data_IF_030429225569
#
_entry.id   IF_030429225569
#
_cell.length_a   1.000
_cell.length_b   1.000
_cell.length_c   1.000
_cell.angle_alpha   90.00
_cell.angle_beta   90.00
_cell.angle_gamma   90.00
#
_symmetry.space_group_name_H-M   'P 1'
#
loop_
_entity.id
_entity.type
_entity.pdbx_description
1 polymer ?
#
# COMPACT_ATOMS: atom_id res chain seq x y z
N UNK A 1 -0.73 30.37 48.31
CA UNK A 1 -0.34 29.68 49.01
C UNK A 1 0.38 28.38 48.27
N UNK A 2 1.45 28.71 47.37
CA UNK A 2 2.65 27.84 47.54
C UNK A 2 2.46 26.38 47.30
N UNK A 3 3.31 25.61 46.62
CA UNK A 3 4.35 25.94 45.60
C UNK A 3 4.81 25.33 44.26
N UNK A 4 5.01 25.56 43.14
CA UNK A 4 5.75 25.02 42.06
C UNK A 4 7.16 24.32 42.61
N UNK A 5 7.48 23.06 41.81
CA UNK A 5 8.92 22.77 41.35
C UNK A 5 8.57 22.26 40.53
N UNK A 6 9.17 22.31 39.25
CA UNK A 6 9.93 21.81 38.03
C UNK A 6 11.42 21.56 38.36
N UNK A 7 12.02 20.90 38.08
CA UNK A 7 13.65 20.55 38.27
C UNK A 7 14.05 20.76 36.54
N UNK A 8 14.96 21.92 36.77
CA UNK A 8 16.07 22.91 35.57
C UNK A 8 16.84 21.21 35.02
N UNK A 9 16.92 21.50 33.89
CA UNK A 9 18.00 20.36 33.27
C UNK A 9 19.18 21.69 33.33
N UNK A 10 20.31 21.24 33.58
CA UNK A 10 21.89 21.76 33.46
C UNK A 10 22.18 21.03 31.91
N UNK A 11 22.54 22.54 31.38
CA UNK A 11 23.36 22.44 30.11
C UNK A 11 24.84 22.45 30.39
N UNK A 12 25.81 21.92 29.73
CA UNK A 12 27.58 22.00 29.67
C UNK A 12 27.93 20.32 29.88
N UNK A 13 28.06 19.57 28.68
CA UNK A 13 29.64 19.59 29.12
C UNK A 13 30.02 19.28 27.72
N UNK A 14 30.82 20.32 27.04
CA UNK A 14 31.58 20.10 25.84
C UNK A 14 33.02 19.98 26.20
N UNK A 15 33.60 18.84 25.46
CA UNK A 15 35.00 18.21 26.05
C UNK A 15 36.08 18.13 24.68
N UNK A 16 36.87 19.14 24.12
CA UNK A 16 37.96 19.08 22.82
C UNK A 16 38.64 18.39 22.98
N UNK A 17 39.32 18.24 22.22
CA UNK A 17 40.40 17.76 21.01
C UNK A 17 40.99 16.07 21.44
N UNK A 18 41.91 15.98 20.86
CA UNK A 18 42.76 16.88 19.37
C UNK A 18 43.23 15.70 18.19
N UNK A 19 43.52 16.83 17.10
CA UNK A 19 44.39 16.32 16.17
C UNK A 19 45.82 15.86 15.86
N UNK A 20 46.06 14.84 15.54
CA UNK A 20 47.28 14.23 15.40
C UNK A 20 47.07 13.78 13.85
N UNK A 21 47.27 14.18 12.73
CA UNK A 21 48.78 14.26 11.87
C UNK A 21 49.56 12.98 12.04
N UNK A 22 49.29 12.31 10.30
CA UNK A 22 50.46 11.88 9.88
C UNK A 22 50.11 12.11 8.39
N UNK A 23 50.84 12.78 7.80
CA UNK A 23 51.16 12.96 6.65
C UNK A 23 52.59 11.41 6.06
N UNK A 24 52.61 11.14 5.29
CA UNK A 24 53.91 10.60 4.46
C UNK A 24 53.29 9.94 2.95
N UNK A 25 52.99 10.30 1.56
CA UNK A 25 54.10 10.74 0.63
C UNK A 25 55.03 9.04 0.33
N UNK A 26 54.59 8.67 -0.86
CA UNK A 26 55.36 8.23 -1.82
C UNK A 26 55.05 7.64 -2.42
N UNK A 27 54.78 7.63 -4.28
CA UNK A 27 55.72 7.86 -5.50
C UNK A 27 55.97 6.74 -5.95
N UNK A 28 55.43 6.71 -7.33
CA UNK A 28 56.18 5.96 -8.50
C UNK A 28 56.32 4.17 -8.26
N UNK A 29 55.99 3.21 -9.51
CA UNK A 29 56.71 3.12 -10.25
C UNK A 29 55.80 2.72 -12.03
N UNK A 30 56.33 3.40 -12.48
CA UNK A 30 56.24 3.12 -14.33
C UNK A 30 56.74 2.03 -14.79
N UNK A 31 56.30 0.53 -15.32
CA UNK A 31 57.22 -0.12 -16.13
C UNK A 31 56.61 -0.25 -17.41
N UNK A 32 57.35 0.09 -18.47
CA UNK A 32 56.65 -0.30 -19.79
C UNK A 32 57.64 -1.80 -20.20
N UNK A 33 57.05 -2.78 -20.32
CA UNK A 33 57.31 -3.74 -21.16
C UNK A 33 56.73 -4.16 -22.24
N UNK A 34 57.69 -4.02 -23.59
CA UNK A 34 57.59 -3.95 -24.79
C UNK A 34 57.05 -5.21 -25.83
N UNK A 35 56.01 -4.91 -26.61
CA UNK A 35 56.40 -5.61 -27.52
C UNK A 35 57.13 -7.35 -27.92
N UNK A 36 56.10 -8.29 -28.02
CA UNK A 36 56.85 -9.21 -29.00
C UNK A 36 55.52 -10.22 -29.63
N UNK A 37 55.36 -10.12 -30.95
CA UNK A 37 54.27 -10.71 -32.46
C UNK A 37 55.08 -12.14 -31.61
N UNK A 38 53.62 -12.67 -32.23
CA UNK A 38 53.74 -14.13 -32.65
C UNK A 38 52.55 -14.37 -33.24
N UNK A 39 52.55 -14.41 -34.44
CA UNK A 39 51.82 -15.28 -35.29
C UNK A 39 51.06 -16.28 -35.35
N UNK A 40 50.32 -16.71 -34.75
CA UNK A 40 50.00 -18.18 -34.39
C UNK A 40 48.76 -18.16 -35.11
N UNK A 41 48.15 -18.50 -36.73
CA UNK A 41 46.99 -18.67 -37.39
C UNK A 41 46.35 -19.88 -37.09
N UNK A 42 45.49 -19.47 -36.25
CA UNK A 42 44.19 -21.09 -35.64
C UNK A 42 42.93 -20.81 -36.46
N UNK A 43 42.43 -21.17 -37.33
CA UNK A 43 41.10 -21.25 -37.79
C UNK A 43 40.22 -21.57 -36.57
N UNK A 44 39.58 -20.46 -36.43
CA UNK A 44 38.24 -20.90 -35.36
C UNK A 44 37.24 -20.96 -36.73
N UNK A 45 36.39 -21.93 -36.05
CA UNK A 45 35.00 -21.81 -36.46
C UNK A 45 34.02 -20.58 -36.70
N UNK A 46 33.59 -20.09 -37.59
CA UNK A 46 32.61 -19.00 -37.61
C UNK A 46 30.90 -19.84 -37.02
N UNK A 47 31.08 -19.66 -35.32
CA UNK A 47 29.44 -19.59 -34.84
C UNK A 47 29.01 -17.78 -34.93
N UNK A 48 28.58 -18.39 -36.02
CA UNK A 48 26.96 -17.37 -36.29
C UNK A 48 26.04 -17.39 -34.69
N UNK A 49 26.67 -16.38 -34.08
CA UNK A 49 25.82 -15.88 -33.03
C UNK A 49 24.43 -15.38 -33.86
N UNK A 50 23.45 -16.50 -33.37
CA UNK A 50 22.08 -16.42 -33.88
C UNK A 50 21.52 -15.44 -32.77
N UNK A 51 21.18 -14.17 -32.93
CA UNK A 51 20.65 -12.90 -31.52
C UNK A 51 19.38 -14.07 -31.68
N UNK A 52 19.24 -13.80 -29.97
CA UNK A 52 17.85 -14.56 -29.17
C UNK A 52 17.01 -14.16 -30.08
N UNK A 53 15.75 -14.70 -30.89
CA UNK A 53 14.83 -14.30 -31.28
C UNK A 53 13.58 -13.86 -29.96
N UNK A 54 13.88 -12.78 -29.88
CA UNK A 54 12.77 -12.31 -29.14
C UNK A 54 11.24 -12.46 -29.77
N UNK A 55 10.86 -13.44 -28.10
CA UNK A 55 9.29 -13.95 -28.71
C UNK A 55 8.94 -12.89 -28.19
N UNK A 56 8.25 -12.19 -29.35
CA UNK A 56 6.87 -11.58 -29.49
C UNK A 56 5.74 -11.69 -29.11
N UNK A 57 5.75 -11.74 -27.81
CA UNK A 57 4.39 -11.87 -26.89
C UNK A 57 3.28 -11.74 -27.98
N UNK A 58 2.72 -12.95 -28.46
CA UNK A 58 1.74 -12.53 -29.11
C UNK A 58 0.34 -12.17 -27.93
N UNK A 59 0.68 -11.13 -27.57
CA UNK A 59 -0.48 -10.20 -27.19
C UNK A 59 -1.62 -10.32 -28.22
N UNK A 60 -2.64 -10.90 -27.67
CA UNK A 60 -3.86 -11.22 -28.57
C UNK A 60 -4.42 -9.06 -28.98
N UNK A 61 -4.45 -9.46 -30.10
CA UNK A 61 -5.04 -8.27 -30.70
C UNK A 61 -6.05 -7.73 -30.36
N UNK A 62 -6.87 -7.38 -28.64
CA UNK A 62 -8.09 -6.86 -29.05
C UNK A 62 -8.53 -6.63 -27.63
N UNK A 63 -7.54 -6.27 -26.58
CA UNK A 63 -7.43 -5.74 -25.38
C UNK A 63 -7.15 -4.34 -25.66
N UNK A 64 -7.41 -3.32 -26.36
CA UNK A 64 -6.76 -2.16 -26.08
C UNK A 64 -7.14 -1.33 -24.74
N UNK A 65 -6.51 -1.69 -23.55
CA UNK A 65 -6.08 -0.62 -22.14
C UNK A 65 -6.50 0.35 -22.62
N UNK A 66 -7.73 0.92 -22.61
CA UNK A 66 -7.45 2.69 -22.58
C UNK A 66 -6.86 3.79 -21.39
N UNK A 67 -5.14 3.27 -21.71
CA UNK A 67 -4.45 3.84 -20.83
C UNK A 67 -4.90 5.08 -20.21
N UNK A 68 -5.10 5.64 -19.06
CA UNK A 68 -5.26 7.06 -18.89
C UNK A 68 -4.06 7.85 -19.02
N UNK A 69 -4.24 8.98 -19.86
CA UNK A 69 -2.57 9.43 -20.20
C UNK A 69 -2.62 10.76 -19.24
N UNK A 70 -1.26 11.17 -19.26
CA UNK A 70 -1.06 12.61 -18.59
C UNK A 70 -1.91 13.84 -19.13
N UNK A 71 -2.33 14.05 -20.94
CA UNK A 71 -3.08 14.63 -21.57
C UNK A 71 -4.58 14.55 -21.08
N UNK A 72 -5.06 13.52 -20.93
CA UNK A 72 -6.49 13.17 -20.39
C UNK A 72 -6.54 13.37 -19.11
N UNK A 73 -5.84 13.81 -18.15
CA UNK A 73 -5.84 14.13 -17.08
C UNK A 73 -5.70 15.78 -16.81
N UNK A 74 -5.01 16.26 -17.34
CA UNK A 74 -4.87 17.65 -17.27
C UNK A 74 -6.32 18.28 -17.92
N UNK A 75 -6.62 17.93 -19.15
CA UNK A 75 -7.45 18.12 -20.15
C UNK A 75 -8.85 17.64 -18.75
N UNK A 76 -8.95 17.18 -17.98
CA UNK A 76 -9.73 16.60 -17.24
C UNK A 76 -10.93 15.69 -17.24
N UNK A 77 -10.64 15.01 -18.68
CA UNK A 77 -11.38 13.91 -19.43
C UNK A 77 -10.83 12.37 -18.83
N UNK A 78 -11.35 12.04 -17.60
CA UNK A 78 -11.42 11.19 -16.54
C UNK A 78 -12.22 10.82 -15.70
N UNK A 79 -12.66 10.19 -15.50
CA UNK A 79 -13.51 9.95 -14.50
C UNK A 79 -12.74 9.93 -12.95
N UNK A 80 -12.72 10.28 -11.34
CA UNK A 80 -12.41 10.69 -10.49
C UNK A 80 -13.22 9.89 -9.81
N UNK A 81 -13.00 8.54 -9.06
CA UNK A 81 -14.13 7.98 -8.35
C UNK A 81 -13.28 8.25 -6.65
N UNK A 82 -13.63 8.99 -5.90
CA UNK A 82 -12.92 9.07 -4.51
C UNK A 82 -13.44 7.77 -3.71
N UNK A 83 -12.31 6.76 -2.80
CA UNK A 83 -12.45 5.72 -2.28
C UNK A 83 -12.21 5.65 -0.89
N UNK A 84 -12.71 6.91 -0.54
CA UNK A 84 -11.98 7.48 1.26
C UNK A 84 -13.51 7.86 1.77
N UNK A 85 -13.55 7.10 2.93
CA UNK A 85 -14.76 7.92 3.96
C UNK A 85 -14.54 8.93 4.64
N UNK A 86 -15.01 9.93 4.93
CA UNK A 86 -15.17 11.00 5.97
C UNK A 86 -15.31 10.47 6.90
N UNK A 87 -14.19 11.10 8.04
CA UNK A 87 -13.73 10.85 9.13
C UNK A 87 -14.73 11.69 10.08
N UNK A 88 -14.88 11.16 11.01
CA UNK A 88 -15.66 11.10 12.71
C UNK A 88 -15.76 10.57 13.48
N UNK A 89 -16.56 11.47 14.75
CA UNK A 89 -16.51 10.64 15.89
C UNK A 89 -17.32 8.80 15.74
N UNK A 90 -18.38 9.06 14.62
CA UNK A 90 -18.68 7.97 14.84
C UNK A 90 -18.50 6.75 14.11
N UNK A 91 -17.37 7.09 13.43
CA UNK A 91 -16.24 6.52 12.54
C UNK A 91 -15.84 4.72 12.66
N UNK A 92 -16.50 3.59 12.15
CA UNK A 92 -15.85 2.32 12.90
C UNK A 92 -14.15 2.30 13.04
N UNK A 93 -13.72 1.63 14.44
CA UNK A 93 -12.63 2.12 14.38
C UNK A 93 -12.08 -0.16 15.26
N UNK A 94 -11.21 -0.40 15.42
CA UNK A 94 -10.81 -1.82 15.46
C UNK A 94 -11.38 -1.78 17.33
N UNK A 95 -11.53 -2.52 17.96
CA UNK A 95 -12.02 -2.56 19.15
C UNK A 95 -10.81 -2.84 19.94
N UNK A 96 -10.55 -2.09 21.54
CA UNK A 96 -9.66 -2.48 21.95
C UNK A 96 -9.35 -1.34 23.25
N UNK A 97 -8.94 -1.21 23.99
CA UNK A 97 -8.92 -0.06 25.16
C UNK A 97 -7.58 0.77 24.65
N UNK A 98 -6.48 0.42 23.80
CA UNK A 98 -6.04 1.57 23.17
C UNK A 98 -6.34 2.08 21.71
N UNK A 99 -7.19 1.77 21.53
CA UNK A 99 -7.93 2.36 20.15
C UNK A 99 -9.38 3.39 20.39
N UNK A 100 -8.52 4.73 20.27
CA UNK A 100 -9.86 6.11 20.67
C UNK A 100 -10.55 6.54 19.27
N UNK A 101 -11.82 6.68 19.52
CA UNK A 101 -12.74 7.25 18.34
C UNK A 101 -11.51 8.29 17.75
N UNK A 102 -12.14 8.75 16.59
CA UNK A 102 -12.04 10.30 15.80
C UNK A 102 -12.22 11.44 16.88
N UNK A 103 -11.20 12.33 17.68
CA UNK A 103 -11.40 13.30 17.75
C UNK A 103 -11.02 14.69 17.38
N UNK A 104 -12.11 15.75 17.35
CA UNK A 104 -11.72 16.96 16.53
C UNK A 104 -12.31 18.18 17.22
N UNK A 105 -11.08 18.93 17.36
CA UNK A 105 -11.15 19.88 18.74
C UNK A 105 -11.00 21.30 17.87
N UNK A 106 -12.45 22.15 18.16
CA UNK A 106 -11.56 23.50 17.49
C UNK A 106 -10.50 24.39 18.38
N UNK A 107 -9.57 24.54 17.78
CA UNK A 107 -8.91 25.46 18.60
C UNK A 107 -8.76 26.77 17.87
N UNK A 108 -9.60 27.31 16.98
CA UNK A 108 -9.55 28.90 16.83
C UNK A 108 -10.83 29.14 15.86
N UNK A 109 -11.44 30.45 16.58
CA UNK A 109 -12.75 30.62 15.30
C UNK A 109 -12.35 32.03 14.30
N UNK A 110 -13.18 31.82 13.14
CA UNK A 110 -13.15 33.43 12.74
C UNK A 110 -13.35 34.72 14.02
N UNK A 111 -13.97 34.83 14.59
CA UNK A 111 -14.70 36.02 15.27
C UNK A 111 -13.54 36.24 16.81
N UNK A 112 -13.13 35.60 16.76
CA UNK A 112 -12.02 35.54 18.21
C UNK A 112 -10.36 35.53 17.61
N UNK A 113 -10.42 34.83 16.43
CA UNK A 113 -8.77 34.82 16.37
C UNK A 113 -8.57 34.86 14.72
N UNK A 114 -9.34 35.48 13.73
CA UNK A 114 -9.17 35.89 12.49
C UNK A 114 -9.12 34.47 11.18
N UNK A 115 -9.15 33.59 12.10
CA UNK A 115 -8.55 31.75 11.39
C UNK A 115 -9.73 30.90 11.76
N UNK A 116 -9.63 30.10 10.86
CA UNK A 116 -10.78 28.77 11.93
C UNK A 116 -9.84 27.67 11.79
N UNK A 117 -9.54 26.98 12.64
CA UNK A 117 -8.51 25.86 12.71
C UNK A 117 -9.45 24.83 13.75
N UNK A 118 -9.07 23.73 13.22
CA UNK A 118 -9.14 22.20 14.42
C UNK A 118 -7.94 21.76 14.82
N UNK A 119 -7.69 21.02 15.74
CA UNK A 119 -6.48 20.11 15.53
C UNK A 119 -7.53 18.40 15.67
N UNK A 120 -7.32 17.50 15.85
CA UNK A 120 -7.40 16.00 15.36
C UNK A 120 -6.61 14.89 16.20
N UNK A 121 -6.86 14.06 16.63
CA UNK A 121 -6.54 13.07 16.99
C UNK A 121 -7.12 11.59 16.60
N UNK A 122 -6.32 10.59 16.59
CA UNK A 122 -6.87 9.19 16.07
C UNK A 122 -5.58 8.31 15.87
N UNK A 123 -5.71 7.05 16.05
CA UNK A 123 -4.61 5.85 15.93
C UNK A 123 -4.26 6.05 14.44
N UNK A 124 -3.14 5.53 13.71
CA UNK A 124 -2.52 5.59 12.75
C UNK A 124 -3.39 4.63 12.09
N UNK A 125 -4.15 3.14 11.82
CA UNK A 125 -4.88 2.62 11.58
C UNK A 125 -6.17 3.29 11.73
N UNK A 126 -7.29 3.84 11.05
CA UNK A 126 -8.08 4.24 11.72
C UNK A 126 -8.96 4.78 10.13
N UNK A 127 -10.18 4.80 10.31
CA UNK A 127 -10.29 4.99 8.57
C UNK A 127 -10.28 4.26 7.50
N UNK A 128 -9.89 4.79 6.32
CA UNK A 128 -9.94 4.37 5.11
C UNK A 128 -8.25 4.77 5.07
N UNK A 129 -7.14 3.70 5.21
CA UNK A 129 -5.71 3.79 5.60
C UNK A 129 -5.02 2.77 4.74
N UNK A 130 -3.98 2.97 4.70
CA UNK A 130 -2.29 2.30 4.68
C UNK A 130 -2.16 1.46 5.72
N UNK A 131 -1.63 -0.03 5.46
CA UNK A 131 -1.09 -0.46 6.44
C UNK A 131 0.38 -0.68 5.89
N UNK A 132 2.04 0.05 6.20
CA UNK A 132 3.03 -0.37 6.10
C UNK A 132 3.67 -1.41 6.24
N UNK A 133 4.34 -2.25 5.50
CA UNK A 133 4.74 -2.90 5.54
C UNK A 133 5.39 -3.96 7.01
N UNK A 134 6.19 -2.84 7.67
CA UNK A 134 6.65 -3.13 9.13
C UNK A 134 5.64 -3.16 9.95
N UNK A 135 4.27 -3.10 9.24
CA UNK A 135 2.84 -3.16 10.63
C UNK A 135 2.84 -4.31 11.49
N UNK A 136 3.08 -5.57 10.59
CA UNK A 136 3.28 -7.00 11.42
C UNK A 136 4.46 -7.80 10.84
N UNK A 137 5.50 -7.15 10.51
CA UNK A 137 6.96 -7.31 9.40
C UNK A 137 7.97 -6.94 10.27
N UNK A 138 8.64 -6.62 11.35
CA UNK A 138 9.71 -6.14 11.95
C UNK A 138 10.70 -6.13 10.86
N UNK A 139 11.52 -5.00 10.76
CA UNK A 139 12.66 -4.82 9.15
C UNK A 139 11.90 -4.47 7.77
N UNK A 140 10.60 -4.78 8.25
CA UNK A 140 9.96 -4.03 6.43
C UNK A 140 9.92 -2.90 6.68
N UNK A 141 9.79 -2.01 5.11
CA UNK A 141 9.76 -0.95 5.20
C UNK A 141 8.28 -0.34 6.14
N UNK A 142 8.56 1.21 6.23
CA UNK A 142 7.72 1.89 7.46
C UNK A 142 7.13 2.90 6.02
N UNK A 143 6.00 3.39 6.87
CA UNK A 143 4.80 4.50 5.78
C UNK A 143 5.66 5.11 5.15
N UNK A 144 6.91 5.94 5.76
CA UNK A 144 7.32 7.03 5.67
C UNK A 144 8.91 6.52 3.98
N UNK A 145 8.87 5.17 4.39
CA UNK A 145 9.95 4.19 3.41
C UNK A 145 9.24 4.00 2.22
N UNK A 146 7.76 3.79 2.12
CA UNK A 146 7.45 3.53 1.00
C UNK A 146 7.42 4.14 -0.32
N UNK A 147 8.42 3.73 -1.23
CA UNK A 147 8.55 4.74 -2.76
C UNK A 147 6.88 5.12 -3.58
N UNK A 148 7.02 6.44 -3.44
CA UNK A 148 6.12 6.81 -4.66
C UNK A 148 5.53 6.35 -5.70
N UNK A 149 6.72 5.41 -6.17
CA UNK A 149 6.26 4.43 -7.59
C UNK A 149 5.32 3.47 -7.39
N UNK A 150 5.23 2.94 -5.75
CA UNK A 150 4.68 1.57 -5.34
C UNK A 150 3.11 1.66 -5.58
N UNK A 151 2.98 3.60 -4.97
CA UNK A 151 1.65 4.50 -4.74
C UNK A 151 0.71 4.39 -6.14
N UNK A 152 1.02 4.45 -6.71
CA UNK A 152 0.75 4.30 -8.12
C UNK A 152 0.70 3.15 -8.97
N UNK A 153 -0.46 2.67 -9.08
CA UNK A 153 -0.38 1.51 -9.62
C UNK A 153 -1.74 1.22 -10.61
N UNK A 154 -2.18 0.12 -11.53
CA UNK A 154 -3.20 -0.37 -12.15
C UNK A 154 -4.14 -0.79 -10.76
N UNK A 155 -5.31 -0.88 -11.01
CA UNK A 155 -6.63 -1.66 -10.02
C UNK A 155 -7.13 -2.43 -10.35
N UNK A 156 -7.47 -3.68 -9.55
CA UNK A 156 -8.58 -4.53 -10.34
C UNK A 156 -9.44 -4.67 -8.84
N UNK A 157 -10.94 -5.25 -9.24
CA UNK A 157 -11.70 -5.30 -8.07
C UNK A 157 -12.24 -7.03 -8.44
N UNK A 158 -11.66 -7.39 -7.39
CA UNK A 158 -12.66 -8.76 -7.00
C UNK A 158 -14.02 -8.79 -6.42
N UNK A 159 -15.02 -9.35 -7.04
CA UNK A 159 -16.33 -9.28 -6.53
C UNK A 159 -16.70 -10.44 -5.63
N UNK A 160 -16.78 -10.73 -4.39
CA UNK A 160 -17.53 -11.40 -3.59
C UNK A 160 -18.58 -10.81 -2.69
N UNK A 161 -19.12 -10.30 -3.01
CA UNK A 161 -19.84 -9.54 -2.35
C UNK A 161 -21.72 -10.42 -2.07
N UNK A 162 -21.82 -11.43 -2.43
CA UNK A 162 -22.54 -12.64 -2.84
C UNK A 162 -22.15 -13.40 -2.02
N UNK A 163 -21.09 -13.86 -1.81
CA UNK A 163 -21.09 -14.84 -1.10
C UNK A 163 -20.47 -14.32 0.57
N UNK A 164 -19.97 -13.22 0.84
CA UNK A 164 -19.92 -12.59 1.45
C UNK A 164 -21.48 -11.84 2.19
N UNK A 165 -22.27 -11.84 1.67
CA UNK A 165 -23.64 -12.20 2.17
C UNK A 165 -24.14 -13.14 2.90
N UNK A 166 -24.26 -14.14 2.20
CA UNK A 166 -24.18 -15.77 2.62
C UNK A 166 -23.46 -16.38 3.68
N UNK A 167 -22.29 -15.86 4.19
CA UNK A 167 -21.25 -16.50 4.94
C UNK A 167 -20.25 -14.62 5.50
N UNK A 168 -20.33 -14.18 6.30
CA UNK A 168 -19.88 -13.37 6.75
C UNK A 168 -18.36 -13.77 6.65
N UNK A 169 -18.27 -14.71 7.35
CA UNK A 169 -16.48 -15.36 7.25
C UNK A 169 -15.87 -15.71 5.97
N UNK A 170 -16.49 -15.38 4.98
CA UNK A 170 -15.93 -15.82 3.82
C UNK A 170 -14.91 -15.23 3.80
N UNK A 171 -13.92 -15.87 3.03
CA UNK A 171 -12.33 -15.60 2.54
C UNK A 171 -12.52 -16.02 0.79
N UNK A 172 -11.79 -15.01 0.61
CA UNK A 172 -11.47 -15.41 -0.94
C UNK A 172 -10.43 -15.61 -1.39
N UNK A 173 -11.21 -17.33 -2.23
CA UNK A 173 -10.24 -18.50 -2.11
C UNK A 173 -10.03 -18.35 -3.88
N UNK A 174 -9.07 -19.34 -4.53
CA UNK A 174 -8.13 -19.26 -5.82
C UNK A 174 -9.14 -19.95 -6.40
N UNK A 175 -10.56 -20.38 -6.20
CA UNK A 175 -11.13 -20.53 -6.81
C UNK A 175 -11.77 -19.07 -7.60
N UNK A 176 -12.35 -18.32 -6.92
CA UNK A 176 -12.74 -17.06 -6.94
C UNK A 176 -11.60 -16.03 -8.03
N UNK A 177 -10.25 -16.41 -7.39
CA UNK A 177 -9.45 -15.53 -8.08
C UNK A 177 -9.22 -15.95 -9.39
N UNK A 178 -9.54 -17.16 -10.04
CA UNK A 178 -9.35 -17.92 -11.31
C UNK A 178 -10.48 -17.54 -11.91
N UNK A 179 -11.49 -17.83 -11.52
CA UNK A 179 -12.92 -16.90 -12.36
C UNK A 179 -12.80 -16.12 -12.70
N UNK A 180 -12.41 -15.20 -11.87
CA UNK A 180 -12.00 -13.39 -12.31
C UNK A 180 -11.20 -13.58 -13.35
N UNK A 181 -9.84 -14.38 -13.54
CA UNK A 181 -8.91 -13.92 -14.72
C UNK A 181 -9.65 -14.46 -15.60
N UNK A 182 -10.35 -15.81 -15.55
CA UNK A 182 -11.15 -16.16 -16.82
C UNK A 182 -12.19 -15.49 -17.73
N UNK A 183 -12.88 -14.93 -16.62
CA UNK A 183 -13.54 -13.78 -17.12
C UNK A 183 -13.17 -12.07 -17.65
N UNK A 184 -12.06 -11.42 -16.96
CA UNK A 184 -11.67 -10.51 -17.28
C UNK A 184 -9.97 -10.36 -17.64
N UNK A 185 -9.29 -11.58 -18.05
CA UNK A 185 -8.07 -11.81 -18.10
C UNK A 185 -6.93 -11.70 -17.25
N UNK A 186 -5.88 -12.00 -17.29
CA UNK A 186 -4.78 -11.57 -16.60
C UNK A 186 -5.01 -10.45 -15.15
N UNK A 187 -4.64 -10.63 -14.05
CA UNK A 187 -4.47 -9.63 -13.36
C UNK A 187 -3.32 -8.88 -13.66
N UNK A 188 -2.90 -7.59 -13.65
CA UNK A 188 -1.89 -6.97 -14.43
C UNK A 188 -0.75 -7.21 -12.89
N UNK A 189 0.20 -7.27 -13.82
CA UNK A 189 1.54 -7.54 -12.87
C UNK A 189 1.82 -5.98 -12.37
N UNK A 190 2.73 -6.06 -10.71
CA UNK A 190 2.05 -4.58 -9.79
C UNK A 190 1.06 -4.01 -10.06
N UNK A 191 -0.14 -4.77 -10.21
CA UNK A 191 -1.96 -4.36 -9.29
C UNK A 191 -1.81 -4.10 -7.83
N UNK A 192 -2.53 -2.98 -7.40
CA UNK A 192 -3.53 -3.22 -6.42
C UNK A 192 -4.69 -4.10 -6.71
N UNK A 193 -4.89 -5.11 -5.42
CA UNK A 193 -6.27 -5.90 -6.04
C UNK A 193 -7.21 -5.24 -4.70
N UNK A 194 -8.03 -5.00 -5.45
CA UNK A 194 -9.22 -4.66 -4.48
C UNK A 194 -9.84 -5.97 -3.98
N UNK A 195 -10.78 -5.98 -3.19
CA UNK A 195 -11.58 -7.24 -2.84
C UNK A 195 -12.76 -6.34 -2.07
N UNK A 196 -13.76 -6.35 -3.14
CA UNK A 196 -15.25 -6.12 -3.03
C UNK A 196 -15.94 -6.87 -2.70
N UNK A 197 -16.38 -6.85 -0.92
CA UNK A 197 -17.43 -7.31 -0.10
C UNK A 197 -19.13 -7.30 -0.09
N UNK A 198 -18.85 -6.11 -0.09
CA UNK A 198 -20.34 -4.97 -0.19
C UNK A 198 -20.44 -4.58 1.52
N UNK A 199 -19.16 -4.68 2.14
CA UNK A 199 -19.58 -4.21 3.70
C UNK A 199 -19.43 -2.87 4.10
N UNK A 200 -18.95 -1.97 3.18
CA UNK A 200 -19.41 -0.58 2.99
C UNK A 200 -20.66 0.15 3.51
N UNK A 201 -21.53 -1.34 3.35
CA UNK A 201 -22.87 -0.24 3.62
C UNK A 201 -23.35 -0.51 5.25
N UNK A 202 -22.34 -0.64 5.78
CA UNK A 202 -22.69 -0.67 7.06
C UNK A 202 -21.73 0.30 7.93
N UNK A 203 -21.03 0.87 7.15
CA UNK A 203 -19.91 2.02 7.42
C UNK A 203 -20.84 3.51 8.29
N UNK A 204 -21.75 3.55 8.27
CA UNK A 204 -22.20 4.65 9.71
C UNK A 204 -22.94 4.22 10.72
N UNK A 205 -22.40 2.64 11.21
CA UNK A 205 -22.78 1.99 12.70
C UNK A 205 -21.94 1.55 12.78
N UNK A 206 -20.81 1.10 13.69
CA UNK A 206 -19.85 0.71 13.87
C UNK A 206 -20.11 -0.35 14.78
N UNK A 207 -21.30 -1.27 15.50
CA UNK A 207 -22.33 -2.30 16.00
C UNK A 207 -22.23 -3.00 14.28
N UNK A 208 -22.36 -2.61 13.68
CA UNK A 208 -23.09 -3.53 12.45
C UNK A 208 -21.72 -3.62 11.19
N UNK A 209 -20.38 -2.61 11.35
CA UNK A 209 -19.55 -2.81 10.91
C UNK A 209 -18.57 -3.81 11.41
N UNK A 210 -17.99 -3.74 12.69
CA UNK A 210 -17.79 -4.69 13.19
C UNK A 210 -18.24 -6.26 13.31
N UNK A 211 -19.64 -6.39 13.70
CA UNK A 211 -20.33 -7.23 13.69
C UNK A 211 -19.91 -8.54 14.38
N UNK A 212 -19.94 -7.95 15.89
CA UNK A 212 -19.56 -8.58 16.79
C UNK A 212 -20.18 -9.37 17.48
N UNK A 213 -20.06 -11.28 17.36
CA UNK A 213 -21.05 -12.03 18.41
C UNK A 213 -21.02 -11.73 19.81
N UNK A 214 -21.91 -12.56 20.52
CA UNK A 214 -21.48 -12.26 21.99
C UNK A 214 -20.43 -12.64 23.08
N UNK A 215 -19.57 -13.10 22.33
CA UNK A 215 -17.87 -13.24 22.81
C UNK A 215 -17.04 -12.17 22.30
N UNK A 216 -17.52 -10.64 21.80
CA UNK A 216 -16.96 -9.84 21.09
C UNK A 216 -15.62 -9.93 19.91
N UNK A 217 -16.11 -11.34 19.22
CA UNK A 217 -15.74 -11.80 18.04
C UNK A 217 -16.36 -11.07 17.00
N UNK A 218 -15.33 -10.83 16.20
CA UNK A 218 -16.04 -9.73 14.60
C UNK A 218 -15.78 -11.01 13.90
N UNK A 219 -16.77 -10.56 12.90
CA UNK A 219 -17.56 -11.55 11.92
C UNK A 219 -17.34 -10.59 10.45
N UNK A 220 -16.57 -10.47 9.43
CA UNK A 220 -16.73 -9.62 8.29
C UNK A 220 -15.86 -10.72 7.48
N UNK A 221 -16.22 -10.51 5.95
CA UNK A 221 -14.99 -11.37 5.38
C UNK A 221 -13.60 -10.78 5.12
N UNK A 222 -12.66 -11.49 4.49
CA UNK A 222 -11.24 -11.13 4.17
C UNK A 222 -10.42 -11.98 2.89
N UNK A 223 -9.30 -11.42 2.88
CA UNK A 223 -8.35 -12.28 2.26
C UNK A 223 -8.14 -14.21 2.60
N UNK A 224 -7.97 -14.86 1.83
CA UNK A 224 -7.15 -16.25 2.43
C UNK A 224 -5.47 -15.92 2.28
N UNK A 225 -4.95 -16.80 2.77
CA UNK A 225 -3.61 -16.74 3.21
C UNK A 225 -3.04 -17.43 1.62
N UNK A 226 -3.58 -18.31 1.68
CA UNK A 226 -3.85 -19.30 -0.12
C UNK A 226 -3.77 -17.73 -1.30
N UNK A 227 -4.88 -17.61 -1.41
CA UNK A 227 -4.95 -16.19 -2.18
C UNK A 227 -3.97 -15.81 -2.39
N UNK A 228 -3.70 -14.60 -1.14
CA UNK A 228 -2.36 -13.89 -0.64
C UNK A 228 -1.27 -14.24 -1.27
N UNK A 229 -0.66 -15.35 -1.62
CA UNK A 229 0.61 -16.31 -1.47
C UNK A 229 0.85 -15.93 -3.29
N UNK A 230 -0.38 -16.43 -3.48
CA UNK A 230 -0.72 -16.94 -5.13
C UNK A 230 -0.53 -15.37 -6.21
N UNK A 231 -1.33 -14.32 -5.46
CA UNK A 231 -1.31 -12.82 -6.30
C UNK A 231 0.31 -12.36 -5.82
N UNK A 232 0.46 -12.77 -4.76
CA UNK A 232 2.32 -11.91 -4.57
C UNK A 232 3.37 -13.11 -5.47
N UNK A 233 3.07 -14.26 -5.95
CA UNK A 233 4.33 -14.78 -6.60
C UNK A 233 3.90 -14.49 -7.60
N UNK A 234 2.63 -15.00 -8.29
CA UNK A 234 2.26 -15.18 -9.88
C UNK A 234 1.81 -13.98 -10.34
N UNK A 235 1.76 -12.96 -9.36
CA UNK A 235 1.06 -11.52 -9.98
C UNK A 235 1.61 -10.15 -9.34
N UNK A 236 2.71 -10.73 -8.86
CA UNK A 236 3.41 -9.93 -8.26
C UNK A 236 2.77 -8.48 -7.68
N UNK A 237 2.25 -8.18 -7.12
CA UNK A 237 1.29 -7.30 -6.94
C UNK A 237 2.01 -6.39 -6.15
N UNK A 238 1.20 -5.27 -5.83
CA UNK A 238 2.07 -3.52 -4.95
C UNK A 238 1.53 -3.94 -3.56
N UNK A 239 -0.05 -4.24 -3.96
CA UNK A 239 -0.50 -4.02 -2.50
C UNK A 239 -2.00 -4.95 -2.54
N UNK A 240 -2.73 -4.60 -1.64
CA UNK A 240 -4.14 -5.23 -1.68
C UNK A 240 -4.87 -4.30 -0.90
N UNK A 241 -6.68 -4.35 -1.00
CA UNK A 241 -7.34 -3.60 -0.21
C UNK A 241 -8.66 -4.03 0.03
N UNK A 242 -9.24 -3.62 0.99
CA UNK A 242 -10.64 -4.17 1.39
C UNK A 242 -11.42 -3.27 1.97
N UNK A 243 -12.87 -3.56 1.84
CA UNK A 243 -14.29 -2.68 2.18
C UNK A 243 -14.65 -2.79 3.84
N UNK A 244 -13.51 -3.57 4.51
CA UNK A 244 -13.46 -3.89 6.01
C UNK A 244 -13.01 -3.34 6.87
N UNK A 245 -12.79 -3.54 8.00
CA UNK A 245 -11.60 -3.32 9.59
C UNK A 245 -10.14 -4.19 8.93
N UNK A 246 -10.08 -5.57 8.01
CA UNK A 246 -8.86 -6.02 8.18
C UNK A 246 -9.07 -6.93 7.23
N UNK A 247 -7.91 -6.85 5.92
CA UNK A 247 -7.18 -7.71 4.90
C UNK A 247 -7.78 -9.15 5.28
N UNK A 248 -7.35 -9.55 6.90
CA UNK A 248 -8.07 -10.53 7.18
C UNK A 248 -9.22 -11.02 7.34
N UNK A 249 -10.01 -12.00 7.66
CA UNK A 249 -11.59 -12.40 8.22
C UNK A 249 -11.09 -11.90 9.52
N UNK A 250 -12.56 -11.71 10.18
CA UNK A 250 -12.84 -10.92 11.17
C UNK A 250 -12.35 -11.76 12.36
N UNK A 251 -13.17 -13.46 12.40
CA UNK A 251 -12.37 -14.45 12.81
C UNK A 251 -10.79 -15.12 13.31
N UNK A 252 -10.06 -14.25 12.26
CA UNK A 252 -8.85 -14.39 11.77
C UNK A 252 -8.26 -14.42 13.99
N UNK A 253 -7.22 -15.10 14.17
CA UNK A 253 -6.35 -14.67 15.26
C UNK A 253 -4.63 -14.56 15.12
N UNK A 254 -4.34 -15.35 13.93
CA UNK A 254 -3.01 -15.11 13.93
C UNK A 254 -2.94 -14.12 12.55
N UNK A 255 -3.52 -12.99 12.16
CA UNK A 255 -3.50 -12.30 10.87
C UNK A 255 -2.20 -12.48 9.74
N UNK A 256 -3.14 -13.87 9.83
CA UNK A 256 -1.89 -14.41 8.52
C UNK A 256 -1.73 -14.06 7.21
N UNK A 257 -2.93 -13.34 6.74
CA UNK A 257 -2.89 -12.52 5.56
C UNK A 257 -1.95 -11.22 5.57
N UNK A 258 -2.07 -10.62 6.66
CA UNK A 258 -1.19 -9.35 7.34
C UNK A 258 0.67 -10.35 7.18
N UNK A 259 0.34 -11.03 7.89
CA UNK A 259 1.81 -11.08 7.91
C UNK A 259 2.36 -12.22 6.35
N UNK A 260 1.82 -13.00 5.09
CA UNK A 260 1.68 -13.27 4.57
C UNK A 260 2.58 -11.80 3.28
N UNK A 261 0.91 -10.65 3.50
CA UNK A 261 1.31 -9.54 2.52
C UNK A 261 2.71 -8.53 2.98
N UNK A 262 2.86 -8.10 4.30
CA UNK A 262 3.60 -7.51 4.81
C UNK A 262 4.72 -7.77 4.79
N UNK A 263 5.23 -9.29 5.06
CA UNK A 263 6.10 -10.35 4.76
C UNK A 263 7.21 -10.35 3.19
N UNK A 264 6.04 -10.09 2.50
CA UNK A 264 6.67 -9.96 0.98
C UNK A 264 7.09 -8.37 0.94
N UNK A 265 6.92 -7.28 1.66
CA UNK A 265 7.00 -5.57 1.44
C UNK A 265 5.90 -5.03 1.03
N UNK A 266 4.84 -5.28 0.83
CA UNK A 266 3.75 -5.26 0.19
C UNK A 266 2.63 -4.80 1.21
N UNK A 267 1.63 -3.47 1.21
CA UNK A 267 0.78 -3.03 1.83
C UNK A 267 -0.77 -3.48 1.68
N UNK A 268 -1.38 -3.11 2.75
CA UNK A 268 -2.87 -3.42 3.19
C UNK A 268 -3.53 -2.07 2.85
N UNK A 269 -4.23 -1.96 2.32
CA UNK A 269 -5.44 -0.91 2.44
C UNK A 269 -6.97 -1.22 2.76
N UNK A 270 -7.23 -0.57 4.02
CA UNK A 270 -8.21 -1.20 4.74
C UNK A 270 -9.71 0.05 4.82
N UNK A 271 -10.48 -0.28 4.82
CA UNK A 271 -11.93 0.02 5.13
C UNK A 271 -12.00 1.15 3.59
N UNK A 272 -11.98 0.54 2.92
CA UNK A 272 -12.13 0.92 1.33
C UNK A 272 -13.41 1.48 1.07
N UNK A 273 -13.73 2.68 0.89
CA UNK A 273 -14.95 2.84 0.52
C UNK A 273 -15.44 2.65 -1.38
N UNK A 274 -16.56 2.56 -1.38
CA UNK A 274 -17.35 2.89 -2.80
C UNK A 274 -16.35 1.71 -3.99
N UNK A 275 -16.36 0.55 -3.42
CA UNK A 275 -16.00 -0.43 -4.72
C UNK A 275 -16.85 -0.71 -5.54
N UNK A 276 -18.16 -0.53 -5.09
CA UNK A 276 -19.27 -0.67 -6.17
C UNK A 276 -19.52 -0.29 -7.39
N UNK A 277 -18.96 1.81 -7.27
CA UNK A 277 -18.59 2.58 -8.65
C UNK A 277 -17.13 2.01 -9.16
N UNK A 278 -16.87 0.83 -9.09
CA UNK A 278 -15.60 0.91 -10.02
C UNK A 278 -15.53 -0.20 -11.01
N UNK A 279 -15.28 -0.62 -11.93
CA UNK A 279 -15.10 -1.85 -13.10
C UNK A 279 -14.32 -2.83 -12.98
N UNK A 280 -14.51 -3.84 -13.36
CA UNK A 280 -13.76 -5.20 -12.32
C UNK A 280 -11.88 -4.58 -12.67
N UNK A 281 -11.75 -3.69 -13.75
CA UNK A 281 -10.41 -3.77 -14.32
C UNK A 281 -10.45 -2.36 -15.03
N UNK A 282 -9.18 -1.85 -15.61
CA UNK A 282 -9.29 -0.83 -16.61
C UNK A 282 -9.87 0.71 -15.46
N UNK A 283 -8.85 0.72 -14.69
CA UNK A 283 -8.72 1.96 -13.90
C UNK A 283 -7.40 2.32 -12.88
N UNK A 284 -7.04 2.86 -12.61
CA UNK A 284 -5.75 3.44 -12.13
C UNK A 284 -5.96 3.99 -10.93
N UNK A 285 -4.90 3.39 -9.69
CA UNK A 285 -5.14 4.11 -8.48
C UNK A 285 -4.13 4.66 -8.13
N UNK A 286 -4.79 5.83 -7.25
CA UNK A 286 -3.70 6.93 -6.39
C UNK A 286 -3.82 6.10 -5.13
N UNK A 287 -2.88 6.01 -4.31
CA UNK A 287 -2.82 6.25 -2.83
C UNK A 287 -1.99 7.14 -2.58
N UNK A 288 -2.72 7.94 -1.27
CA UNK A 288 -2.11 9.47 -1.45
C UNK A 288 -2.23 9.25 0.61
N UNK A 289 -1.09 8.50 1.30
CA UNK A 289 -1.06 8.41 2.46
C UNK A 289 -0.62 9.69 3.33
N UNK A 290 -0.78 10.00 4.32
CA UNK A 290 -0.13 11.01 5.16
C UNK A 290 1.58 10.26 5.24
N UNK A 291 2.59 11.16 5.25
CA UNK A 291 4.00 10.41 5.32
C UNK A 291 4.28 10.78 6.78
N UNK A 292 4.19 9.57 7.97
CA UNK A 292 4.67 10.00 9.10
C UNK A 292 5.81 8.92 9.20
N UNK A 293 6.90 9.75 9.96
CA UNK A 293 8.40 8.72 10.10
C UNK A 293 7.88 7.73 11.31
N UNK A 294 8.40 6.85 10.54
CA UNK A 294 8.87 5.55 11.13
C UNK A 294 7.34 4.69 11.65
N UNK A 295 6.39 5.35 11.02
CA UNK A 295 4.69 4.89 11.02
C UNK A 295 4.54 3.50 10.46
N UNK A 296 3.90 3.23 11.07
CA UNK A 296 3.05 1.77 10.79
C UNK A 296 2.05 1.62 10.00
N UNK A 297 1.32 2.69 9.84
CA UNK A 297 0.33 2.57 8.92
C UNK A 297 -0.26 4.45 9.26
N UNK A 298 -1.40 4.53 8.11
CA UNK A 298 -1.69 6.03 8.26
C UNK A 298 -2.65 6.15 7.45
N UNK A 299 -4.09 7.42 7.37
CA UNK A 299 -4.93 7.97 6.68
C UNK A 299 -4.57 7.99 5.12
N UNK A 300 -5.26 7.54 4.70
CA UNK A 300 -4.82 8.00 3.37
C UNK A 300 -5.94 8.40 2.61
N UNK A 301 -5.66 9.46 1.87
CA UNK A 301 -6.93 9.62 0.16
C UNK A 301 -6.75 8.80 -0.64
N UNK A 302 -7.57 8.17 -1.00
CA UNK A 302 -7.72 7.02 -1.83
C UNK A 302 -8.30 7.23 -3.41
N UNK A 303 -7.60 6.99 -4.80
CA UNK A 303 -9.19 7.56 -5.72
C UNK A 303 -8.59 6.74 -6.72
N UNK A 304 -9.68 6.32 -7.42
CA UNK A 304 -9.59 5.72 -8.64
C UNK A 304 -9.75 6.61 -10.30
N UNK A 305 -9.14 6.53 -10.81
CA UNK A 305 -8.92 6.99 -12.46
C UNK A 305 -9.30 6.39 -13.20
N UNK A 306 -10.12 6.38 -13.78
CA UNK A 306 -10.91 5.77 -14.87
C UNK A 306 -10.90 6.42 -16.57
N UNK A 307 -10.95 5.91 -17.38
CA UNK A 307 -11.08 6.51 -18.93
C UNK A 307 -12.61 7.02 -18.70
N UNK A 308 -12.92 8.26 -19.46
CA UNK A 308 -14.39 8.27 -19.09
C UNK A 308 -14.84 7.88 -20.63
N UNK A 309 -15.73 7.04 -20.38
CA UNK A 309 -16.73 6.45 -21.63
C UNK A 309 -17.40 7.70 -22.39
N UNK A 310 -16.81 7.98 -23.38
CA UNK A 310 -17.23 8.77 -24.92
C UNK A 310 -18.47 8.29 -25.43
#
# INVERSE_FOLDING_TARGET
>A
MRNSNLPEIDDETCMTGPMSLLRSLRKRNVLRIALACFLIQTAFPVFTLTAPVRAEDSFGKNDSVRNVTLEQLASGDVQLVDLTHGLNDKSPFWPGADYQPFELKTIATIEKNGVFSKAFAMPEHFGTHIDAPCHFEQGQPSLDEIKPTDLFAPGVVLDISMAAEADPDYRLTMSDVTNWEQANGAIPTGAIVLLKTGWNRFWDSNVRYRNQDLQGKMHFPGFSAEAARWLIKERQIRGVGIDTLSIDHGPSKDFIVHHVINGAGRYGLENVAHLDKLPARNFFLIVAPIKITTGTGGPTRLFAVLPRNK
#
